data_IF_668016685210
#
_entry.id   IF_668016685210
#
_cell.length_a   1.000
_cell.length_b   1.000
_cell.length_c   1.000
_cell.angle_alpha   90.00
_cell.angle_beta   90.00
_cell.angle_gamma   90.00
#
_symmetry.space_group_name_H-M   'P 1'
#
loop_
_entity.id
_entity.type
_entity.pdbx_description
1 polymer ?
#
# COMPACT_ATOMS: atom_id res chain seq x y z
N UNK A 1 9.43 5.72 24.58
CA UNK A 1 8.53 7.25 24.49
C UNK A 1 7.17 6.78 25.47
N UNK A 2 6.70 6.57 26.38
CA UNK A 2 6.12 5.80 27.61
C UNK A 2 4.69 6.59 27.97
N UNK A 3 4.09 8.24 27.67
CA UNK A 3 3.25 8.40 28.04
C UNK A 3 2.88 9.15 27.16
N UNK A 4 1.15 8.34 26.30
CA UNK A 4 0.84 9.12 25.53
C UNK A 4 -0.46 9.28 26.28
N UNK A 5 -0.93 10.40 26.60
CA UNK A 5 -1.92 10.82 27.07
C UNK A 5 -3.04 11.62 26.53
N UNK A 6 -4.23 11.89 26.66
CA UNK A 6 -5.28 11.92 25.61
C UNK A 6 -5.04 13.82 25.37
N UNK A 7 -4.10 14.49 25.78
CA UNK A 7 -3.59 16.04 25.70
C UNK A 7 -2.43 16.08 24.68
N UNK A 8 -1.81 15.10 24.43
CA UNK A 8 -0.71 14.78 23.15
C UNK A 8 -0.70 13.69 21.84
N UNK A 9 -1.92 13.45 22.28
CA UNK A 9 -2.07 12.08 21.45
C UNK A 9 -2.37 12.36 19.68
N UNK A 10 -3.27 13.68 19.70
CA UNK A 10 -3.11 14.39 18.59
C UNK A 10 -1.53 14.91 17.90
N UNK A 11 -0.71 15.30 18.63
CA UNK A 11 0.30 15.77 18.37
C UNK A 11 1.23 14.50 17.97
N UNK A 12 1.22 13.54 19.25
CA UNK A 12 2.30 12.24 18.33
C UNK A 12 1.66 11.78 17.39
N UNK A 13 0.47 11.44 17.03
CA UNK A 13 -0.04 11.21 15.65
C UNK A 13 0.15 12.10 14.49
N UNK A 14 0.44 13.07 14.80
CA UNK A 14 0.86 13.95 13.04
C UNK A 14 2.29 14.07 13.43
N UNK A 15 2.86 14.25 14.31
CA UNK A 15 4.41 13.89 14.82
C UNK A 15 4.77 12.41 13.96
N UNK A 16 4.55 11.44 14.25
CA UNK A 16 4.22 9.81 13.60
C UNK A 16 4.32 9.98 12.12
N UNK A 17 3.12 10.45 11.90
CA UNK A 17 2.78 10.70 10.46
C UNK A 17 4.12 11.23 9.36
N UNK A 18 4.36 12.35 10.42
CA UNK A 18 5.37 13.28 9.19
C UNK A 18 6.59 12.62 9.06
N UNK A 19 7.19 11.68 10.46
CA UNK A 19 8.31 10.44 10.35
C UNK A 19 7.92 9.82 9.11
N UNK A 20 6.88 9.22 9.09
CA UNK A 20 6.49 8.13 8.31
C UNK A 20 6.80 8.73 6.87
N UNK A 21 5.92 9.82 6.56
CA UNK A 21 6.24 10.40 5.35
C UNK A 21 7.84 11.16 4.96
N UNK A 22 8.71 11.54 5.91
CA UNK A 22 10.19 12.03 6.19
C UNK A 22 10.91 10.60 5.63
N UNK A 23 10.43 9.25 6.44
CA UNK A 23 10.70 8.07 6.11
C UNK A 23 10.95 7.64 4.92
N UNK A 24 9.92 7.43 4.41
CA UNK A 24 9.52 7.72 2.64
C UNK A 24 9.84 8.49 1.91
N UNK A 25 10.35 9.95 2.00
CA UNK A 25 10.91 11.22 1.35
C UNK A 25 12.57 10.62 1.22
N UNK A 26 13.11 9.85 2.80
CA UNK A 26 14.58 9.92 2.96
C UNK A 26 15.37 8.42 2.50
N UNK A 27 13.84 7.27 1.99
CA UNK A 27 14.77 6.51 1.15
C UNK A 27 15.30 6.79 0.12
N UNK A 28 16.15 8.10 -0.15
CA UNK A 28 16.40 8.02 -1.76
C UNK A 28 15.77 7.74 -2.98
N UNK A 29 13.95 7.39 -2.49
CA UNK A 29 13.31 7.54 -3.60
C UNK A 29 13.56 5.90 -4.33
N UNK A 30 14.49 5.35 -3.57
CA UNK A 30 14.51 3.73 -3.98
C UNK A 30 13.17 2.48 -3.82
N UNK A 31 13.16 1.71 -4.82
CA UNK A 31 11.87 1.30 -5.15
C UNK A 31 11.94 0.22 -3.71
N UNK A 32 13.26 0.13 -2.65
CA UNK A 32 13.96 -0.75 -1.61
C UNK A 32 12.82 -0.83 -0.75
N UNK A 33 11.41 0.09 -0.31
CA UNK A 33 10.77 0.61 1.16
C UNK A 33 10.43 -0.67 1.95
N UNK A 34 9.75 -2.03 0.95
CA UNK A 34 9.55 -2.82 1.47
C UNK A 34 10.11 -4.48 1.48
N UNK A 35 12.01 -3.85 0.77
CA UNK A 35 13.25 -4.89 0.62
C UNK A 35 14.34 -3.86 2.20
N UNK A 36 14.73 -5.24 3.11
CA UNK A 36 16.00 -4.49 3.98
C UNK A 36 17.11 -4.72 2.80
N UNK A 37 17.65 -3.75 2.47
CA UNK A 37 19.09 -4.03 1.71
C UNK A 37 20.36 -4.75 2.87
N UNK A 38 19.78 -5.64 2.33
CA UNK A 38 21.39 -6.80 3.17
C UNK A 38 22.79 -5.84 3.02
N UNK A 39 22.60 -5.35 2.10
CA UNK A 39 24.33 -4.78 1.24
C UNK A 39 24.81 -3.37 2.64
N UNK A 40 24.05 -2.90 3.01
CA UNK A 40 24.67 -1.27 3.70
C UNK A 40 24.78 -1.83 5.22
N UNK A 41 25.56 -1.88 6.23
CA UNK A 41 25.55 -2.19 7.15
C UNK A 41 24.77 -1.47 8.36
N UNK A 42 24.25 -0.56 8.10
CA UNK A 42 23.33 -0.03 8.67
C UNK A 42 21.41 -0.72 8.92
N UNK A 43 21.00 -1.01 9.72
CA UNK A 43 19.68 -1.47 10.13
C UNK A 43 18.66 -0.38 9.10
N UNK A 44 18.38 -0.72 8.38
CA UNK A 44 16.95 0.21 7.60
C UNK A 44 16.08 -0.27 8.31
N UNK A 45 15.50 0.70 9.11
CA UNK A 45 14.01 0.29 9.69
C UNK A 45 13.20 0.07 7.97
N UNK A 46 12.49 -1.11 8.02
CA UNK A 46 11.54 -0.86 6.62
C UNK A 46 10.44 -0.23 7.47
N UNK A 47 10.07 0.73 5.91
CA UNK A 47 8.80 1.82 6.27
C UNK A 47 7.61 0.82 6.83
N UNK A 48 7.08 -0.17 6.50
CA UNK A 48 6.02 -0.73 7.43
C UNK A 48 6.27 -0.92 8.29
N UNK A 49 7.57 -1.66 9.18
CA UNK A 49 7.57 -1.74 10.19
C UNK A 49 7.85 -0.15 11.10
N UNK A 50 7.85 0.81 10.44
CA UNK A 50 7.78 2.39 10.89
C UNK A 50 6.35 2.51 11.14
N UNK A 51 5.50 2.40 10.31
CA UNK A 51 4.09 3.19 9.89
C UNK A 51 3.19 1.75 10.69
N UNK A 52 3.62 0.74 10.87
CA UNK A 52 3.38 -0.24 11.94
C UNK A 52 2.93 0.36 13.42
N UNK A 53 4.55 0.73 13.85
CA UNK A 53 5.04 1.11 14.78
C UNK A 53 3.78 2.53 15.29
N UNK A 54 3.88 3.31 14.44
CA UNK A 54 3.37 4.82 14.23
C UNK A 54 1.70 4.08 14.56
N UNK A 55 0.56 3.22 13.97
CA UNK A 55 -0.46 2.61 14.16
C UNK A 55 -0.32 1.91 15.62
N UNK A 56 0.00 1.01 16.18
CA UNK A 56 0.57 0.31 17.47
C UNK A 56 0.06 1.42 18.46
N UNK A 57 0.46 2.34 18.49
CA UNK A 57 0.76 3.53 19.32
C UNK A 57 -0.60 4.29 18.85
N UNK A 58 -0.90 4.41 18.09
CA UNK A 58 -2.33 5.06 17.96
C UNK A 58 -3.45 3.72 18.16
N UNK A 59 -3.27 3.07 18.10
CA UNK A 59 -4.42 1.90 18.70
C UNK A 59 -4.72 1.72 20.56
N UNK A 60 -3.11 1.62 21.10
CA UNK A 60 -2.97 2.60 22.19
C UNK A 60 -3.86 3.72 22.63
N UNK A 61 -3.59 4.62 21.83
CA UNK A 61 -4.85 5.91 22.27
C UNK A 61 -6.03 5.95 21.20
N UNK A 62 -6.33 5.09 20.94
CA UNK A 62 -7.79 4.63 20.12
C UNK A 62 -8.88 5.31 20.75
N UNK A 63 -9.54 5.31 22.26
CA UNK A 63 -10.49 5.92 22.62
C UNK A 63 -10.29 7.14 22.71
N UNK A 64 -9.17 7.72 22.78
CA UNK A 64 -8.70 9.42 23.15
C UNK A 64 -9.32 9.74 22.07
N UNK A 65 -8.34 9.33 20.96
CA UNK A 65 -8.45 10.09 19.14
C UNK A 65 -9.75 9.91 18.71
N UNK A 66 -10.64 8.75 18.96
CA UNK A 66 -12.05 8.92 18.72
C UNK A 66 -13.35 9.89 18.93
N UNK A 67 -12.55 11.03 20.12
CA UNK A 67 -13.32 11.68 20.72
C UNK A 67 -12.48 13.56 20.39
N UNK A 68 -11.05 13.03 19.44
CA UNK A 68 -10.04 14.31 19.46
C UNK A 68 -10.63 15.24 17.96
N UNK A 69 -10.26 16.25 17.69
CA UNK A 69 -10.11 16.82 16.85
C UNK A 69 -9.67 16.23 15.52
N UNK A 70 -8.80 15.11 15.29
CA UNK A 70 -8.27 14.42 14.62
C UNK A 70 -9.22 12.74 14.32
N UNK A 71 -10.49 12.83 14.72
CA UNK A 71 -11.33 12.05 15.28
C UNK A 71 -11.62 11.65 13.53
N UNK A 72 -11.40 12.47 12.77
CA UNK A 72 -12.27 12.96 11.19
C UNK A 72 -11.49 11.96 10.65
N UNK A 73 -10.27 11.71 10.74
CA UNK A 73 -8.80 10.65 10.31
C UNK A 73 -9.39 9.62 10.60
N UNK A 74 -9.76 8.83 11.33
CA UNK A 74 -9.73 7.53 12.03
C UNK A 74 -11.35 7.16 11.73
N UNK A 75 -12.69 8.08 11.35
CA UNK A 75 -13.68 7.16 10.63
C UNK A 75 -13.61 6.12 9.84
N UNK A 76 -14.43 5.39 10.19
CA UNK A 76 -14.76 3.95 9.17
C UNK A 76 -15.03 4.24 8.31
N UNK A 77 -13.91 4.22 6.68
CA UNK A 77 -14.65 4.67 5.85
C UNK A 77 -15.08 3.36 5.33
N UNK A 78 -16.52 3.56 4.47
CA UNK A 78 -17.76 2.71 4.46
C UNK A 78 -17.27 2.36 2.64
N UNK A 79 -17.20 1.17 2.10
CA UNK A 79 -17.14 1.35 0.61
C UNK A 79 -19.03 1.39 0.26
N UNK A 80 -19.25 2.69 -0.87
CA UNK A 80 -20.34 2.59 -1.33
C UNK A 80 -20.34 1.58 -2.62
N UNK A 81 -21.05 0.60 -2.11
CA UNK A 81 -21.41 -0.93 -3.09
C UNK A 81 -21.50 -0.22 -4.85
N UNK A 82 -22.26 1.43 -5.24
CA UNK A 82 -22.56 2.17 -6.30
C UNK A 82 -21.36 2.63 -6.62
N UNK A 83 -20.53 2.79 -5.83
CA UNK A 83 -18.74 3.78 -6.46
C UNK A 83 -18.08 2.43 -6.59
N UNK A 84 -18.05 1.62 -5.58
CA UNK A 84 -16.94 0.33 -5.81
C UNK A 84 -17.24 -0.52 -7.08
N UNK A 85 -18.53 -0.52 -7.84
CA UNK A 85 -18.70 -0.74 -9.09
C UNK A 85 -17.41 0.14 -10.45
N UNK A 86 -17.26 0.97 -9.76
CA UNK A 86 -16.36 2.08 -10.63
C UNK A 86 -15.12 1.44 -10.65
N UNK A 87 -14.77 0.52 -9.51
CA UNK A 87 -13.22 0.02 -9.93
C UNK A 87 -13.15 -0.68 -11.25
N UNK A 88 -11.97 -0.27 -12.19
CA UNK A 88 -12.09 -0.47 -12.87
C UNK A 88 -11.54 -2.40 -13.43
N UNK A 89 -12.87 -2.52 -13.96
CA UNK A 89 -13.17 -4.33 -14.07
C UNK A 89 -11.88 -4.87 -14.42
N UNK A 90 -10.91 -4.64 -15.62
CA UNK A 90 -9.36 -5.59 -15.89
C UNK A 90 -8.58 -4.99 -14.29
N UNK A 91 -8.86 -4.01 -13.81
CA UNK A 91 -8.24 -4.32 -12.07
C UNK A 91 -8.73 -5.61 -10.92
N UNK A 92 -10.02 -5.02 -11.42
CA UNK A 92 -10.73 -5.92 -10.38
C UNK A 92 -10.66 -7.53 -10.99
N UNK A 93 -10.60 -7.63 -12.15
CA UNK A 93 -10.61 -9.01 -12.83
C UNK A 93 -9.03 -9.60 -12.66
N UNK A 94 -8.19 -8.93 -12.81
CA UNK A 94 -6.24 -8.96 -12.31
C UNK A 94 -6.20 -9.78 -10.77
N UNK A 95 -6.72 -9.00 -9.99
CA UNK A 95 -7.00 -9.37 -9.08
C UNK A 95 -7.28 -10.42 -8.36
N UNK A 96 -8.56 -10.83 -8.77
CA UNK A 96 -9.07 -11.89 -8.46
C UNK A 96 -8.55 -13.06 -9.01
N UNK A 97 -7.93 -13.00 -9.80
CA UNK A 97 -6.87 -13.98 -10.74
C UNK A 97 -5.55 -14.30 -9.69
N UNK A 98 -5.52 -13.36 -9.09
CA UNK A 98 -4.12 -14.10 -8.14
C UNK A 98 -4.29 -14.98 -7.40
N UNK A 99 -5.37 -15.46 -7.22
CA UNK A 99 -5.70 -16.59 -6.27
C UNK A 99 -5.10 -17.79 -6.73
N UNK A 100 -5.22 -18.13 -8.09
CA UNK A 100 -4.73 -18.96 -8.70
C UNK A 100 -3.47 -19.23 -9.15
N UNK A 101 -2.31 -18.20 -8.36
CA UNK A 101 -1.04 -18.70 -7.97
C UNK A 101 -0.86 -19.43 -7.17
N UNK A 102 -1.51 -19.94 -6.22
CA UNK A 102 -1.49 -20.29 -5.13
C UNK A 102 -2.51 -21.96 -4.73
N UNK A 103 -3.20 -21.45 -5.22
CA UNK A 103 -4.35 -22.85 -6.00
C UNK A 103 -3.65 -23.67 -6.71
N UNK A 104 -2.44 -22.82 -7.88
CA UNK A 104 -2.19 -24.19 -8.37
C UNK A 104 -0.94 -24.63 -7.79
N UNK A 105 -0.13 -24.42 -7.10
CA UNK A 105 1.00 -24.97 -6.72
C UNK A 105 0.99 -24.86 -4.62
N UNK A 106 0.39 -25.72 -4.81
CA UNK A 106 -0.23 -25.85 -3.09
C UNK A 106 0.86 -26.60 -2.62
N UNK A 107 1.82 -27.27 -3.22
CA UNK A 107 3.40 -28.39 -2.53
C UNK A 107 4.52 -26.97 -2.04
N UNK A 108 4.37 -26.08 -3.21
CA UNK A 108 5.59 -24.63 -2.30
C UNK A 108 5.52 -24.03 -0.92
N UNK A 109 4.05 -24.00 -0.65
CA UNK A 109 3.47 -23.54 0.33
C UNK A 109 2.65 -23.55 0.73
N UNK A 110 2.83 -23.71 2.94
CA UNK A 110 2.12 -23.86 3.40
C UNK A 110 0.67 -23.21 3.50
N UNK A 111 0.16 -24.19 4.54
CA UNK A 111 -1.50 -23.33 5.13
C UNK A 111 -0.99 -21.80 5.68
N UNK A 112 -0.53 -21.78 6.21
CA UNK A 112 -0.57 -20.85 6.95
C UNK A 112 -0.06 -19.46 5.75
N UNK A 113 0.78 -19.37 5.26
CA UNK A 113 1.34 -18.95 4.15
C UNK A 113 0.07 -18.61 3.00
N UNK A 114 -1.03 -19.55 2.68
CA UNK A 114 -1.99 -19.23 1.99
C UNK A 114 -3.02 -18.54 2.34
N UNK A 115 -3.27 -18.65 3.58
CA UNK A 115 -4.17 -18.03 4.85
C UNK A 115 -3.91 -16.63 4.77
N UNK A 116 -2.28 -16.16 4.92
CA UNK A 116 -2.02 -14.69 5.05
C UNK A 116 -1.93 -14.28 3.33
N UNK A 117 -1.54 -14.72 2.33
CA UNK A 117 -2.04 -14.31 1.26
C UNK A 117 -3.40 -14.44 0.90
N UNK A 118 -4.27 -14.90 1.18
CA UNK A 118 -5.56 -14.88 0.72
C UNK A 118 -6.74 -13.56 1.39
N UNK A 119 -5.85 -13.32 3.13
CA UNK A 119 -6.43 -12.22 3.99
C UNK A 119 -6.13 -10.91 3.10
N UNK A 120 -4.35 -11.35 2.48
CA UNK A 120 -3.62 -9.51 2.54
C UNK A 120 -4.27 -9.25 0.83
N UNK A 121 -4.60 -10.46 0.25
CA UNK A 121 -5.27 -10.00 -1.57
C UNK A 121 -7.00 -9.70 -1.39
N UNK A 122 -7.62 -10.06 -0.24
CA UNK A 122 -9.29 -9.13 0.27
C UNK A 122 -8.66 -7.80 0.77
N UNK A 123 -7.86 -7.66 1.87
CA UNK A 123 -7.64 -6.54 2.44
C UNK A 123 -7.25 -5.72 0.74
N UNK A 124 -6.93 -6.27 -0.27
CA UNK A 124 -6.31 -5.31 -1.14
C UNK A 124 -7.28 -5.23 -2.51
N UNK A 125 -8.40 -6.04 -2.27
CA UNK A 125 -9.47 -5.84 -2.74
C UNK A 125 -10.52 -4.52 -2.12
N UNK A 126 -10.76 -4.86 -0.73
CA UNK A 126 -11.55 -3.82 0.07
C UNK A 126 -10.51 -1.98 -0.16
N UNK A 127 -9.47 -2.01 -0.57
CA UNK A 127 -9.20 -1.21 -0.58
C UNK A 127 -8.52 -0.58 -1.91
N UNK A 128 -9.40 -0.78 -3.09
CA UNK A 128 -9.58 -0.66 -3.82
C UNK A 128 -10.87 -0.33 -4.24
N UNK A 129 -11.62 -0.80 -3.58
CA UNK A 129 -13.25 -0.26 -3.41
C UNK A 129 -13.29 0.79 -2.83
N UNK A 130 -12.36 0.64 -1.49
CA UNK A 130 -12.48 2.11 -1.06
C UNK A 130 -11.92 3.33 -1.80
N UNK A 131 -10.93 3.35 -2.23
CA UNK A 131 -10.44 4.28 -3.56
C UNK A 131 -11.54 4.32 -4.54
N UNK A 132 -11.93 4.05 -4.95
CA UNK A 132 -13.18 3.78 -6.17
C UNK A 132 -14.36 4.23 -5.35
N UNK A 133 -14.99 4.30 -4.34
CA UNK A 133 -15.68 4.92 -3.70
C UNK A 133 -15.29 6.38 -2.90
N UNK A 134 -14.48 6.84 -2.93
CA UNK A 134 -13.42 7.74 -2.49
C UNK A 134 -14.09 9.44 -3.51
N UNK A 135 -15.31 10.19 -3.04
CA UNK A 135 -15.09 11.44 -3.87
C UNK A 135 -13.79 12.04 -4.09
N UNK A 136 -13.33 13.02 -5.50
CA UNK A 136 -12.65 13.52 -5.76
C UNK A 136 -12.38 14.48 -4.52
N UNK A 137 -13.34 15.12 -3.81
CA UNK A 137 -13.34 16.19 -2.86
C UNK A 137 -12.30 15.85 -1.31
N UNK A 138 -12.24 14.63 -1.46
CA UNK A 138 -11.62 13.90 -0.28
C UNK A 138 -10.35 13.27 -0.58
N UNK A 139 -9.59 14.05 -0.66
CA UNK A 139 -7.79 13.70 -1.55
C UNK A 139 -7.41 12.42 -0.36
N UNK A 140 -7.51 13.43 0.85
CA UNK A 140 -7.24 12.40 2.46
C UNK A 140 -7.96 11.62 2.24
N UNK A 141 -9.15 10.86 2.38
CA UNK A 141 -9.39 9.79 1.99
C UNK A 141 -8.56 8.63 1.52
N UNK A 142 -8.54 8.64 0.44
CA UNK A 142 -7.81 8.05 -0.23
C UNK A 142 -6.11 8.43 -0.07
N UNK A 143 -5.64 9.09 0.61
CA UNK A 143 -4.08 8.48 1.36
C UNK A 143 -4.17 7.73 2.27
N UNK A 144 -5.07 8.02 3.11
CA UNK A 144 -5.34 7.11 4.43
C UNK A 144 -5.40 5.50 3.45
N UNK A 145 -6.36 5.33 2.90
CA UNK A 145 -6.89 4.04 2.36
C UNK A 145 -5.04 3.41 1.83
N UNK A 146 -4.74 4.03 1.31
CA UNK A 146 -3.11 3.97 0.39
C UNK A 146 -2.24 3.35 1.19
N UNK A 147 -2.15 4.15 2.61
CA UNK A 147 -1.65 4.14 3.54
C UNK A 147 -1.77 3.15 4.42
N UNK A 148 -3.15 2.69 4.32
CA UNK A 148 -3.21 2.15 5.84
C UNK A 148 -3.78 0.74 5.18
N UNK A 149 -3.46 -0.17 3.94
CA UNK A 149 -3.44 -1.30 3.45
C UNK A 149 -2.26 -1.69 4.45
N UNK A 150 -0.68 -1.40 4.29
CA UNK A 150 0.02 -2.48 4.14
C UNK A 150 0.81 -1.84 6.22
N UNK A 151 -0.36 -1.34 6.91
CA UNK A 151 -0.55 -1.38 8.14
C UNK A 151 -1.33 -2.88 8.63
N UNK A 152 -2.55 -2.88 7.87
CA UNK A 152 -3.72 -3.67 8.23
C UNK A 152 -2.83 -5.06 7.66
N UNK A 153 -2.23 -5.32 6.98
CA UNK A 153 -1.74 -6.97 6.21
C UNK A 153 -1.08 -7.41 7.17
N UNK A 154 -0.81 -8.83 7.18
CA UNK A 154 -0.46 -9.43 8.42
C UNK A 154 1.28 -9.76 8.22
N UNK A 155 2.14 -9.32 9.56
CA UNK A 155 2.96 -9.43 9.19
C UNK A 155 4.03 -10.23 8.75
N UNK A 156 3.57 -11.52 8.92
CA UNK A 156 4.17 -12.67 8.08
C UNK A 156 4.32 -12.25 6.38
N UNK A 157 3.21 -11.68 5.83
CA UNK A 157 2.83 -11.17 4.50
C UNK A 157 4.48 -10.23 3.78
N UNK A 158 5.03 -9.71 5.17
CA UNK A 158 6.07 -8.80 4.69
C UNK A 158 7.36 -9.86 5.23
N UNK A 159 7.32 -10.58 6.06
CA UNK A 159 8.25 -12.21 5.86
C UNK A 159 8.50 -12.48 4.85
N UNK A 160 7.14 -12.91 3.76
CA UNK A 160 6.95 -13.72 2.95
C UNK A 160 7.72 -12.82 1.59
N UNK A 161 7.72 -11.59 1.75
CA UNK A 161 8.26 -10.67 0.93
C UNK A 161 9.76 -10.29 0.70
N UNK A 162 10.53 -10.43 1.94
CA UNK A 162 11.65 -10.25 2.09
C UNK A 162 12.19 -12.01 1.43
N UNK A 163 11.78 -12.94 2.11
CA UNK A 163 11.70 -14.10 1.71
C UNK A 163 11.66 -14.80 -0.11
N UNK A 164 11.22 -13.37 -0.76
CA UNK A 164 11.23 -13.11 -2.34
C UNK A 164 10.55 -14.09 -2.72
N UNK A 165 9.32 -15.09 -2.13
CA UNK A 165 8.20 -15.65 -2.21
C UNK A 165 7.49 -14.89 -3.72
N UNK A 166 7.41 -15.59 -4.63
CA UNK A 166 6.55 -14.87 -6.02
C UNK A 166 5.17 -14.07 -5.57
N UNK A 167 4.56 -15.19 -4.87
CA UNK A 167 2.99 -14.81 -5.04
C UNK A 167 3.00 -13.48 -3.93
N UNK A 168 3.63 -13.18 -3.13
CA UNK A 168 4.04 -12.20 -2.18
C UNK A 168 4.33 -10.81 -2.95
N UNK A 169 5.69 -10.92 -3.93
CA UNK A 169 5.91 -10.26 -4.43
C UNK A 169 4.51 -9.70 -5.92
N UNK A 170 4.18 -10.63 -5.96
CA UNK A 170 3.21 -10.23 -7.30
C UNK A 170 2.09 -9.82 -6.37
N UNK A 171 1.57 -9.81 -5.32
CA UNK A 171 0.56 -9.26 -4.42
C UNK A 171 1.33 -7.76 -4.60
N UNK A 172 2.26 -7.12 -3.85
CA UNK A 172 2.96 -6.02 -3.57
C UNK A 172 3.30 -5.18 -5.16
N UNK A 173 3.36 -6.19 -6.28
CA UNK A 173 3.26 -5.48 -7.40
C UNK A 173 2.01 -4.68 -7.83
N UNK A 174 0.93 -5.22 -7.23
CA UNK A 174 -0.51 -4.86 -7.77
C UNK A 174 -0.90 -3.80 -6.71
N UNK A 175 -0.25 -4.03 -5.46
CA UNK A 175 -0.29 -2.76 -4.14
C UNK A 175 0.49 -1.43 -4.98
N UNK A 176 1.21 -1.91 -5.68
CA UNK A 176 2.67 -0.57 -6.40
C UNK A 176 0.98 0.45 -7.36
N UNK A 177 -0.11 -0.18 -7.55
CA UNK A 177 -1.25 0.87 -8.65
C UNK A 177 -1.53 1.46 -7.64
N UNK A 178 -2.10 1.33 -6.61
CA UNK A 178 -2.36 1.95 -5.13
C UNK A 178 -1.76 3.49 -4.65
N UNK A 179 -0.65 3.15 -5.02
CA UNK A 179 0.85 4.19 -4.75
C UNK A 179 0.33 5.02 -5.66
N UNK A 180 0.15 4.44 -7.39
CA UNK A 180 -0.06 5.45 -8.52
C UNK A 180 -1.22 6.41 -8.57
N UNK A 181 -2.41 6.35 -7.28
CA UNK A 181 -3.75 7.18 -7.01
C UNK A 181 -3.19 8.34 -5.73
N UNK A 182 -2.12 8.17 -5.58
CA UNK A 182 -1.38 9.25 -4.61
C UNK A 182 -0.22 10.02 -5.30
N UNK A 183 0.04 9.62 -6.69
CA UNK A 183 1.53 9.75 -6.85
C UNK A 183 1.89 11.41 -6.91
N UNK A 184 0.56 12.53 -7.07
CA UNK A 184 0.45 13.59 -6.78
C UNK A 184 1.13 14.61 -5.90
N UNK A 185 1.21 12.94 -4.53
CA UNK A 185 2.12 13.43 -3.37
C UNK A 185 3.78 13.67 -3.81
N UNK A 186 4.33 15.33 -3.38
CA UNK A 186 5.86 15.62 -3.87
C UNK A 186 6.66 14.32 -2.96
N UNK A 187 6.41 13.66 -2.16
CA UNK A 187 7.30 12.54 -1.85
C UNK A 187 6.68 11.21 -1.99
N UNK A 188 5.51 11.09 -2.59
CA UNK A 188 5.85 9.68 -3.32
C UNK A 188 5.64 9.83 -4.44
N UNK A 189 5.82 10.50 -5.27
CA UNK A 189 5.96 10.65 -7.22
C UNK A 189 6.95 9.85 -7.86
N UNK A 190 6.26 8.87 -8.14
CA UNK A 190 7.33 8.28 -8.70
C UNK A 190 7.17 6.83 -8.15
N UNK A 191 7.20 6.50 -7.53
CA UNK A 191 7.09 5.42 -5.93
C UNK A 191 6.35 4.22 -7.14
N UNK A 192 5.26 4.05 -7.38
CA UNK A 192 4.49 2.84 -8.01
C UNK A 192 5.57 2.20 -8.82
N UNK A 193 6.29 3.09 -9.81
CA UNK A 193 6.43 2.70 -10.58
C UNK A 193 8.24 1.96 -10.27
N UNK A 194 8.51 2.80 -9.25
CA UNK A 194 9.88 2.40 -8.82
C UNK A 194 9.93 1.04 -8.16
N UNK A 195 8.71 0.66 -6.89
CA UNK A 195 8.78 -0.15 -6.24
C UNK A 195 8.35 -1.77 -7.53
N UNK A 196 7.62 -0.96 -8.57
CA UNK A 196 7.23 -2.30 -9.83
C UNK A 196 8.51 -2.69 -10.51
N UNK A 197 9.28 -1.97 -10.72
CA UNK A 197 10.61 -2.54 -11.40
C UNK A 197 11.36 -3.00 -9.97
N UNK A 198 11.58 -2.55 -8.95
CA UNK A 198 12.78 -3.15 -7.87
C UNK A 198 11.45 -4.57 -7.95
N UNK A 199 10.47 -4.93 -7.74
CA UNK A 199 9.71 -6.13 -7.64
C UNK A 199 10.43 -7.21 -9.27
N UNK A 200 10.15 -6.40 -10.12
CA UNK A 200 10.51 -6.81 -11.47
C UNK A 200 11.26 -7.78 -11.44
N UNK A 201 12.98 -6.52 -10.61
CA UNK A 201 14.23 -7.00 -10.97
C UNK A 201 14.68 -8.27 -9.71
N UNK A 202 13.30 -8.29 -9.01
CA UNK A 202 13.67 -9.93 -7.94
C UNK A 202 12.49 -10.99 -8.43
N UNK A 203 12.14 -10.90 -9.47
CA UNK A 203 10.91 -11.67 -9.84
C UNK A 203 11.52 -12.89 -10.98
N UNK A 204 11.21 -13.96 -10.93
CA UNK A 204 11.73 -15.48 -12.16
C UNK A 204 11.11 -14.36 -13.54
N UNK A 205 11.35 -14.82 -14.46
CA UNK A 205 11.22 -14.70 -15.63
C UNK A 205 9.56 -15.09 -16.07
N UNK A 206 10.01 -16.30 -15.55
CA UNK A 206 8.12 -17.11 -15.15
C UNK A 206 7.05 -16.26 -14.60
N UNK A 207 7.35 -15.42 -14.06
CA UNK A 207 5.97 -14.71 -13.64
C UNK A 207 5.93 -13.27 -13.79
N UNK A 208 6.66 -12.97 -14.82
CA UNK A 208 6.57 -11.50 -15.37
C UNK A 208 5.56 -11.10 -16.22
N UNK A 209 4.81 -12.27 -16.63
CA UNK A 209 3.05 -12.27 -17.39
C UNK A 209 2.17 -11.88 -16.25
N UNK A 210 2.06 -12.01 -15.27
CA UNK A 210 1.14 -11.54 -14.19
C UNK A 210 1.79 -10.04 -13.69
N UNK A 211 3.27 -9.59 -13.63
CA UNK A 211 2.88 -8.34 -13.24
C UNK A 211 3.34 -7.18 -14.80
N UNK A 212 3.39 -7.66 -16.18
CA UNK A 212 3.65 -6.89 -17.53
C UNK A 212 1.92 -5.84 -17.51
N UNK A 213 1.19 -6.26 -17.03
CA UNK A 213 -0.08 -5.34 -17.24
C UNK A 213 0.24 -4.15 -16.25
N UNK A 214 0.84 -4.24 -15.59
CA UNK A 214 1.06 -3.33 -14.64
C UNK A 214 1.88 -2.09 -14.79
N UNK A 215 2.99 -1.96 -15.69
CA UNK A 215 3.56 -1.44 -16.51
C UNK A 215 2.72 -0.94 -17.70
N UNK A 216 2.32 -1.49 -18.65
CA UNK A 216 1.45 -0.60 -19.39
C UNK A 216 0.30 -0.01 -18.83
N UNK A 217 -0.68 -0.62 -17.60
CA UNK A 217 -1.71 0.43 -17.16
C UNK A 217 -0.69 1.92 -16.53
N UNK A 218 0.16 1.72 -16.04
CA UNK A 218 1.03 2.88 -15.08
C UNK A 218 1.15 4.47 -16.97
N UNK A 219 1.91 3.19 -17.60
CA UNK A 219 2.24 4.12 -19.20
C UNK A 219 0.95 5.17 -19.53
N UNK A 220 -0.07 4.14 -19.79
CA UNK A 220 -1.50 4.86 -19.69
C UNK A 220 -2.46 5.78 -18.88
N UNK A 221 -1.61 5.91 -17.28
CA UNK A 221 -2.48 6.88 -16.52
C UNK A 221 -1.56 8.19 -16.95
N UNK A 222 -0.13 7.90 -16.89
CA UNK A 222 1.02 9.20 -16.84
C UNK A 222 0.62 9.45 -18.53
N UNK A 223 0.37 9.02 -19.42
CA UNK A 223 -0.54 9.88 -20.20
C UNK A 223 -1.78 10.46 -20.34
N UNK A 224 -2.80 9.79 -19.60
CA UNK A 224 -4.44 10.71 -19.45
C UNK A 224 -3.99 11.94 -18.25
N UNK A 225 -2.87 11.90 -17.82
CA UNK A 225 -2.85 12.97 -16.64
C UNK A 225 -1.80 14.21 -17.77
N UNK A 226 -0.79 13.95 -18.29
CA UNK A 226 -0.70 15.10 -19.39
C UNK A 226 -2.09 15.45 -20.71
N UNK A 227 -2.50 14.52 -20.89
CA UNK A 227 -3.88 15.44 -21.60
C UNK A 227 -4.81 16.01 -21.11
N UNK A 228 -4.81 16.07 -19.41
CA UNK A 228 -5.74 17.15 -19.03
C UNK A 228 -5.12 18.61 -18.64
N UNK A 229 -3.93 18.05 -18.16
CA UNK A 229 -3.52 19.60 -18.16
C UNK A 229 -3.41 20.55 -19.94
N UNK A 230 -2.95 19.99 -20.71
CA UNK A 230 -3.51 20.37 -21.99
C UNK A 230 -4.03 21.26 -22.47
N UNK A 231 -5.79 20.71 -21.94
CA UNK A 231 -6.99 21.46 -22.52
C UNK A 231 -7.23 22.52 -21.66
N UNK A 232 -6.76 23.26 -20.76
CA UNK A 232 -7.12 24.05 -20.03
C UNK A 232 -6.27 25.78 -20.21
N UNK A 233 -6.08 26.09 -21.87
CA UNK A 233 -5.36 26.97 -22.33
C UNK A 233 -5.97 27.53 -23.54
#
# INVERSE_FOLDING_TARGET
>A
MSNITPENCDACFAFSSIIAAYAWASSNQTGNLFFSDLSTSEANVEWVNLVRGVHTLLQVAGEWMATSSMSLLLQPRHIDPELARAVDPEVSAKLTSLSQLWDSSPEELDVHEVEVLNSTLTLLHEAWGLVASSSFDREIDVILVVYGWPIQVPEAFFTMVKEQKPEALIVLAHYSLLLNKVDQLWYIKGMSRRLLKTIHSKLGKEWESWITWLFQNLVLAEFQDQGEVGEAY
#
